data_IF_885139165131
#
_entry.id   IF_885139165131
#
_cell.length_a   1.000
_cell.length_b   1.000
_cell.length_c   1.000
_cell.angle_alpha   90.00
_cell.angle_beta   90.00
_cell.angle_gamma   90.00
#
_symmetry.space_group_name_H-M   'P 1'
#
loop_
_entity.id
_entity.type
_entity.pdbx_description
1 polymer ?
#
# COMPACT_ATOMS: atom_id res chain seq x y z
N UNK A 1 6.54 29.22 32.45
CA UNK A 1 5.92 29.36 31.43
C UNK A 1 7.09 28.02 30.83
N UNK A 2 6.40 26.78 31.28
CA UNK A 2 7.16 25.62 30.98
C UNK A 2 7.09 24.86 29.39
N UNK A 3 8.01 24.99 28.62
CA UNK A 3 8.33 24.56 26.87
C UNK A 3 7.95 22.92 26.89
N UNK A 4 6.89 22.58 27.12
CA UNK A 4 6.65 21.18 26.92
C UNK A 4 6.52 20.81 25.39
N UNK A 5 7.89 19.94 25.32
CA UNK A 5 8.36 19.56 24.23
C UNK A 5 6.90 18.64 23.92
N UNK A 6 6.62 18.57 23.05
CA UNK A 6 5.43 18.11 22.40
C UNK A 6 6.22 16.80 22.02
N UNK A 7 5.85 15.67 22.65
CA UNK A 7 6.12 14.45 22.62
C UNK A 7 4.82 13.98 21.40
N UNK A 8 4.99 14.14 20.03
CA UNK A 8 4.39 13.54 18.90
C UNK A 8 4.51 12.20 18.80
N UNK A 9 3.68 11.49 18.85
CA UNK A 9 3.07 10.15 19.01
C UNK A 9 4.04 9.44 17.94
N UNK A 10 4.57 8.16 17.85
CA UNK A 10 5.59 8.11 16.56
C UNK A 10 4.47 7.56 15.55
N UNK A 11 3.12 7.06 15.98
CA UNK A 11 2.12 7.47 15.05
C UNK A 11 1.87 8.83 14.03
N UNK A 12 1.82 9.60 14.79
CA UNK A 12 1.68 10.73 13.99
C UNK A 12 3.03 11.19 13.30
N UNK A 13 4.17 10.48 13.56
CA UNK A 13 5.33 10.68 12.72
C UNK A 13 5.16 9.78 11.85
N UNK A 14 4.93 8.57 11.80
CA UNK A 14 4.52 7.76 10.51
C UNK A 14 3.62 8.79 9.68
N UNK A 15 2.37 9.29 9.88
CA UNK A 15 1.34 9.73 9.35
C UNK A 15 2.07 10.84 8.78
N UNK A 16 2.91 11.50 8.78
CA UNK A 16 3.82 12.69 8.15
C UNK A 16 4.34 12.10 7.46
N UNK A 17 5.38 11.32 7.55
CA UNK A 17 6.00 10.31 6.77
C UNK A 17 5.20 10.04 5.50
N UNK A 18 4.20 9.45 5.61
CA UNK A 18 3.37 8.81 4.58
C UNK A 18 2.97 10.09 3.94
N UNK A 19 2.66 11.24 4.31
CA UNK A 19 1.87 12.27 3.66
C UNK A 19 3.56 12.83 3.00
N UNK A 20 4.73 12.82 3.53
CA UNK A 20 5.46 13.54 2.30
C UNK A 20 6.06 12.66 1.18
N UNK A 21 6.30 11.41 1.57
CA UNK A 21 6.51 10.25 -0.18
C UNK A 21 5.37 10.16 -0.72
N UNK A 22 3.98 10.91 -0.30
CA UNK A 22 3.14 10.66 -1.13
C UNK A 22 3.31 11.88 -2.15
N UNK A 23 3.46 13.38 -1.34
CA UNK A 23 4.07 14.18 -2.26
C UNK A 23 5.13 14.45 -3.04
N UNK A 24 6.12 12.98 -3.03
CA UNK A 24 7.11 12.98 -3.22
C UNK A 24 6.47 12.69 -5.07
N UNK A 25 7.62 13.65 -6.19
CA UNK A 25 7.15 13.58 -7.22
C UNK A 25 7.39 12.31 -8.21
N UNK A 26 9.27 11.49 -7.92
CA UNK A 26 9.33 10.37 -8.23
C UNK A 26 9.58 9.30 -7.56
N UNK A 27 9.02 9.08 -5.97
CA UNK A 27 9.14 8.29 -5.34
C UNK A 27 10.15 7.98 -4.83
N UNK A 28 11.11 9.01 -4.24
CA UNK A 28 12.35 8.96 -3.91
C UNK A 28 12.83 8.36 -2.33
N UNK A 29 11.37 9.12 -1.61
CA UNK A 29 11.14 8.51 0.00
C UNK A 29 10.18 7.18 -0.02
N UNK A 30 10.19 6.22 -1.08
CA UNK A 30 9.00 5.13 -0.97
C UNK A 30 9.97 4.38 -0.48
N UNK A 31 11.34 3.98 -0.74
CA UNK A 31 12.08 2.90 0.04
C UNK A 31 12.62 3.27 1.55
N UNK A 32 12.39 4.72 1.39
CA UNK A 32 12.76 5.12 3.18
C UNK A 32 11.50 4.64 3.96
N UNK A 33 10.50 5.21 3.13
CA UNK A 33 9.10 4.89 4.09
C UNK A 33 8.90 4.07 4.71
N UNK A 34 8.97 2.70 3.76
CA UNK A 34 8.72 1.18 3.87
C UNK A 34 9.61 0.97 4.83
N UNK A 35 11.21 0.81 5.16
CA UNK A 35 12.13 0.79 5.90
C UNK A 35 11.55 1.86 7.17
N UNK A 36 11.63 2.98 7.39
CA UNK A 36 11.04 3.51 8.87
C UNK A 36 9.93 2.85 9.22
N UNK A 37 8.91 2.71 8.77
CA UNK A 37 7.47 1.87 9.16
C UNK A 37 8.00 0.18 9.32
N UNK A 38 9.11 -0.44 9.33
CA UNK A 38 9.14 -1.51 9.58
C UNK A 38 10.19 -1.25 10.40
N UNK A 39 10.81 -0.48 10.78
CA UNK A 39 11.67 -0.01 12.42
C UNK A 39 10.93 -0.69 13.51
N UNK A 40 9.71 0.47 13.20
CA UNK A 40 8.70 0.06 13.91
C UNK A 40 7.74 -0.92 14.61
N UNK A 41 8.13 -2.28 13.77
CA UNK A 41 7.33 -3.11 13.76
C UNK A 41 8.27 -3.33 15.22
N UNK A 42 7.34 -4.14 16.37
CA UNK A 42 8.25 -4.67 17.87
C UNK A 42 9.21 -6.09 17.75
N UNK A 43 9.26 -6.88 16.93
CA UNK A 43 10.41 -7.39 16.66
C UNK A 43 11.34 -6.69 15.87
N UNK A 44 11.44 -5.65 15.32
CA UNK A 44 12.58 -5.13 14.75
C UNK A 44 13.22 -3.60 15.99
N UNK A 45 12.03 -3.08 16.64
CA UNK A 45 12.20 -2.50 17.64
C UNK A 45 13.26 -3.33 19.21
N UNK A 46 12.77 -4.36 19.24
CA UNK A 46 13.75 -5.20 20.41
C UNK A 46 14.90 -5.70 19.77
N UNK A 47 15.28 -5.60 18.40
CA UNK A 47 16.69 -6.00 17.94
C UNK A 47 17.38 -4.48 18.23
N UNK A 48 17.12 -3.61 17.62
CA UNK A 48 17.34 -2.55 17.56
C UNK A 48 17.31 -1.61 18.94
N UNK A 49 16.87 -2.18 20.14
CA UNK A 49 17.33 -1.85 21.80
C UNK A 49 18.90 -2.65 22.16
N UNK A 50 19.10 -3.83 21.44
CA UNK A 50 20.60 -3.76 21.79
C UNK A 50 21.61 -3.32 20.73
N UNK A 51 20.95 -2.45 19.95
CA UNK A 51 22.41 -1.39 19.56
C UNK A 51 21.92 0.20 19.52
N UNK A 52 20.96 0.46 20.16
CA UNK A 52 20.71 1.78 20.67
C UNK A 52 20.28 2.02 22.06
N UNK A 53 21.10 2.64 22.87
CA UNK A 53 20.62 3.04 24.47
C UNK A 53 18.92 3.34 24.13
N UNK A 54 18.61 3.05 24.90
CA UNK A 54 17.26 3.42 25.87
C UNK A 54 16.46 4.66 25.37
N UNK A 55 16.21 5.23 24.22
CA UNK A 55 15.17 6.23 24.11
C UNK A 55 14.48 6.30 25.16
N UNK A 56 13.99 7.61 24.88
CA UNK A 56 12.40 7.91 25.79
C UNK A 56 11.01 7.18 25.17
N UNK A 57 10.35 6.43 25.81
CA UNK A 57 8.46 5.70 25.36
C UNK A 57 8.05 6.84 24.77
N UNK A 58 8.17 6.77 23.00
CA UNK A 58 7.10 7.32 22.10
C UNK A 58 5.75 6.52 22.60
N UNK A 59 4.51 7.47 22.59
CA UNK A 59 3.27 6.78 22.33
C UNK A 59 3.11 5.80 20.54
N UNK A 60 2.60 4.62 20.88
CA UNK A 60 2.45 4.21 19.32
C UNK A 60 1.51 3.57 19.50
N UNK A 61 0.63 3.64 18.35
CA UNK A 61 -0.46 2.61 17.86
C UNK A 61 -0.15 2.20 16.25
N UNK A 62 0.33 0.76 16.18
CA UNK A 62 0.18 0.34 14.64
C UNK A 62 -0.90 0.57 14.09
N UNK A 63 -2.29 0.10 14.61
CA UNK A 63 -3.50 0.47 14.28
C UNK A 63 -3.99 1.50 13.42
N UNK A 64 -3.41 2.77 14.34
CA UNK A 64 -3.69 4.03 13.89
C UNK A 64 -2.88 4.42 12.89
N UNK A 65 -1.25 4.01 12.57
CA UNK A 65 -0.75 3.90 10.95
C UNK A 65 -1.23 3.02 9.86
N UNK A 66 -1.99 1.91 10.42
CA UNK A 66 -2.58 1.07 9.33
C UNK A 66 -3.61 1.77 8.73
N UNK A 67 -4.63 2.16 9.76
CA UNK A 67 -5.92 2.67 9.22
C UNK A 67 -5.43 4.11 8.81
N UNK A 68 -4.85 4.79 9.09
CA UNK A 68 -4.53 6.05 8.15
C UNK A 68 -3.96 5.55 6.54
N UNK A 69 -3.07 4.66 6.86
CA UNK A 69 -2.41 3.75 4.85
C UNK A 69 -3.57 3.11 4.35
N UNK A 70 -4.68 2.43 5.29
CA UNK A 70 -5.56 2.04 3.99
C UNK A 70 -6.68 3.71 3.98
N UNK A 71 -6.70 4.55 4.66
CA UNK A 71 -7.65 5.50 4.48
C UNK A 71 -6.75 6.58 3.58
N UNK A 72 -5.45 6.26 3.00
CA UNK A 72 -4.36 6.93 1.84
C UNK A 72 -4.96 5.86 1.07
N UNK A 73 -4.78 5.04 0.90
CA UNK A 73 -5.10 4.35 -0.02
C UNK A 73 -6.38 4.04 -0.96
N UNK A 74 -7.44 4.60 -0.13
CA UNK A 74 -8.80 4.34 -0.60
C UNK A 74 -8.66 5.93 -1.47
N UNK A 75 -8.11 7.05 -0.84
CA UNK A 75 -8.35 7.87 -1.60
C UNK A 75 -7.31 8.25 -2.37
N UNK A 76 -6.39 7.76 -2.88
CA UNK A 76 -5.06 7.79 -3.69
C UNK A 76 -5.16 7.36 -5.02
N UNK A 77 -4.92 8.58 -6.24
CA UNK A 77 -5.22 8.15 -7.60
C UNK A 77 -4.20 7.56 -8.74
N UNK A 78 -3.07 8.06 -7.77
CA UNK A 78 -1.93 7.29 -8.47
C UNK A 78 -1.33 5.91 -7.99
N UNK A 79 -1.60 4.78 -9.05
CA UNK A 79 -0.84 3.67 -8.82
C UNK A 79 0.03 3.53 -8.11
N UNK A 80 1.24 4.10 -8.45
CA UNK A 80 2.54 3.78 -8.14
C UNK A 80 2.65 4.15 -6.42
N UNK A 81 2.08 5.30 -6.22
CA UNK A 81 1.80 5.40 -4.89
C UNK A 81 1.17 4.69 -4.03
N UNK A 82 0.02 4.38 -4.13
CA UNK A 82 -1.02 2.56 -3.42
C UNK A 82 -0.16 1.72 -3.80
N UNK A 83 1.08 1.27 -4.60
CA UNK A 83 1.84 0.19 -4.73
C UNK A 83 2.61 0.81 -3.47
N UNK A 84 3.01 1.14 -3.29
CA UNK A 84 3.80 1.72 -2.44
C UNK A 84 3.55 1.51 -1.20
N UNK A 85 1.83 2.32 -0.86
CA UNK A 85 1.49 2.13 0.51
C UNK A 85 0.63 0.55 0.85
N UNK A 86 0.80 0.00 -0.20
CA UNK A 86 0.33 -1.89 0.03
C UNK A 86 2.10 -2.18 0.15
N UNK A 87 3.04 -1.66 -0.24
CA UNK A 87 4.28 -2.11 0.56
C UNK A 87 4.41 -1.75 2.18
N UNK A 88 3.89 -0.41 2.59
CA UNK A 88 4.28 -0.22 3.74
C UNK A 88 3.21 -1.12 4.85
N UNK A 89 1.90 -1.31 4.27
CA UNK A 89 1.15 -2.41 4.76
C UNK A 89 1.75 -3.86 5.15
N UNK A 90 2.45 -4.28 4.17
CA UNK A 90 3.23 -5.54 4.46
C UNK A 90 4.41 -5.18 5.26
N UNK A 91 5.16 -4.01 5.44
CA UNK A 91 5.80 -3.90 5.76
C UNK A 91 5.60 -4.02 7.63
N UNK A 92 4.37 -3.26 7.97
CA UNK A 92 3.64 -3.82 9.06
C UNK A 92 2.89 -4.89 9.66
N UNK A 93 3.35 -5.52 8.19
CA UNK A 93 2.11 -7.24 8.63
C UNK A 93 1.00 -6.73 8.37
N UNK A 94 0.30 -5.94 8.16
CA UNK A 94 -0.91 -6.18 7.49
C UNK A 94 -1.24 -6.58 5.69
N UNK A 95 -1.72 -7.92 5.66
CA UNK A 95 -2.09 -8.02 4.98
C UNK A 95 -3.52 -8.13 4.81
N UNK A 96 -4.42 -7.66 5.42
CA UNK A 96 -5.80 -7.93 5.35
C UNK A 96 -6.45 -7.38 3.57
N UNK A 97 -6.33 -6.47 3.58
CA UNK A 97 -6.68 -5.70 2.01
C UNK A 97 -5.83 -6.51 0.93
N UNK A 98 -4.73 -7.44 1.12
CA UNK A 98 -4.50 -8.26 0.11
C UNK A 98 -5.31 -9.46 0.12
N UNK A 99 -5.62 -10.09 1.40
CA UNK A 99 -6.58 -11.13 1.49
C UNK A 99 -7.88 -10.99 1.01
N UNK A 100 -8.48 -9.57 0.88
CA UNK A 100 -9.86 -8.82 0.53
C UNK A 100 -10.15 -8.98 -1.08
N UNK A 101 -8.88 -9.05 -1.00
CA UNK A 101 -8.61 -8.41 -3.19
C UNK A 101 -8.43 -10.16 -3.58
N UNK A 102 -7.70 -10.73 -2.87
CA UNK A 102 -7.51 -11.89 -3.50
C UNK A 102 -8.86 -13.55 -3.11
N UNK A 103 -9.54 -12.99 -2.22
CA UNK A 103 -11.39 -13.59 -2.03
C UNK A 103 -11.82 -12.74 -3.32
N UNK A 104 -11.75 -11.32 -3.86
CA UNK A 104 -12.48 -10.93 -4.62
C UNK A 104 -12.45 -11.34 -6.10
N UNK A 105 -11.14 -11.71 -6.62
CA UNK A 105 -10.65 -12.01 -7.32
C UNK A 105 -11.31 -14.13 -7.62
N UNK A 106 -10.90 -14.84 -6.87
CA UNK A 106 -11.19 -15.91 -6.48
C UNK A 106 -12.93 -16.01 -6.67
N UNK A 107 -14.05 -14.66 -6.31
CA UNK A 107 -15.43 -15.51 -6.46
C UNK A 107 -15.76 -14.91 -7.74
N UNK A 108 -15.23 -14.45 -8.63
CA UNK A 108 -15.24 -14.10 -9.96
C UNK A 108 -16.16 -13.01 -10.21
N UNK A 109 -16.66 -11.99 -9.25
CA UNK A 109 -17.24 -11.20 -8.79
C UNK A 109 -16.43 -9.54 -10.03
N UNK A 110 -15.42 -9.67 -10.35
CA UNK A 110 -14.74 -8.47 -11.26
C UNK A 110 -15.86 -8.32 -12.52
N UNK A 111 -16.16 -9.37 -12.78
CA UNK A 111 -17.25 -9.14 -14.21
C UNK A 111 -18.49 -8.36 -13.88
N UNK A 112 -18.88 -8.53 -12.72
CA UNK A 112 -20.34 -8.47 -12.01
C UNK A 112 -20.65 -7.34 -11.39
N UNK A 113 -19.98 -6.95 -10.83
CA UNK A 113 -19.61 -5.49 -10.11
C UNK A 113 -19.09 -4.14 -10.75
N UNK A 114 -18.97 -3.37 -10.20
CA UNK A 114 -18.50 -2.38 -10.34
C UNK A 114 -17.38 -1.72 -9.68
N UNK A 115 -15.92 -1.71 -9.34
CA UNK A 115 -14.69 -1.86 -8.59
C UNK A 115 -15.01 -0.29 -8.64
N UNK A 116 -14.10 0.02 -7.26
CA UNK A 116 -14.00 1.25 -6.61
C UNK A 116 -12.21 1.19 -6.90
N UNK A 117 -11.88 2.71 -6.95
CA UNK A 117 -10.57 3.26 -7.35
C UNK A 117 -9.57 2.28 -6.27
N UNK A 118 -9.79 2.06 -5.00
CA UNK A 118 -9.30 1.15 -4.02
C UNK A 118 -8.86 -0.27 -4.83
N UNK A 119 -10.42 -0.72 -5.05
CA UNK A 119 -10.23 -1.92 -5.66
C UNK A 119 -9.19 -2.59 -7.00
N UNK A 120 -9.73 -1.49 -7.57
CA UNK A 120 -8.92 -1.17 -8.61
C UNK A 120 -7.01 -1.14 -8.62
N UNK A 121 -7.17 -0.25 -7.89
CA UNK A 121 -5.56 0.18 -7.05
C UNK A 121 -5.31 -1.22 -6.53
N UNK A 122 -5.78 -2.16 -5.67
CA UNK A 122 -5.75 -3.24 -4.92
C UNK A 122 -5.21 -4.47 -6.12
N UNK A 123 -6.27 -4.10 -7.34
CA UNK A 123 -5.98 -5.58 -7.90
C UNK A 123 -4.58 -5.34 -9.08
N UNK A 124 -3.99 -4.17 -9.13
CA UNK A 124 -2.64 -3.38 -9.97
C UNK A 124 -1.68 -4.36 -9.27
N UNK A 125 -1.77 -4.03 -8.14
CA UNK A 125 -0.61 -4.68 -7.11
C UNK A 125 -0.97 -5.98 -6.65
N UNK A 126 -1.81 -6.68 -6.81
CA UNK A 126 -1.64 -8.00 -6.90
C UNK A 126 -1.33 -8.58 -8.43
N UNK A 127 -1.55 -8.18 -9.44
CA UNK A 127 -1.24 -8.45 -10.63
C UNK A 127 0.40 -8.29 -10.39
N UNK A 128 1.23 -7.16 -10.31
CA UNK A 128 2.64 -6.53 -10.06
C UNK A 128 3.39 -7.79 -9.44
N UNK A 129 2.26 -7.88 -8.01
CA UNK A 129 3.38 -8.57 -7.43
C UNK A 129 3.38 -10.34 -6.88
N UNK A 130 2.56 -10.70 -7.56
CA UNK A 130 2.41 -12.02 -7.97
C UNK A 130 3.90 -12.80 -8.50
N UNK A 131 4.11 -13.81 -7.46
CA UNK A 131 5.46 -14.63 -7.99
C UNK A 131 5.31 -14.82 -9.43
N UNK A 132 3.83 -15.31 -9.92
CA UNK A 132 3.62 -15.61 -11.28
C UNK A 132 4.14 -14.70 -12.35
N UNK A 133 4.74 -14.30 -12.80
CA UNK A 133 5.28 -13.78 -14.40
C UNK A 133 4.23 -13.99 -15.14
N UNK A 134 3.36 -13.09 -15.45
CA UNK A 134 2.56 -13.54 -16.70
C UNK A 134 2.83 -12.63 -17.62
N UNK A 135 3.38 -13.94 -18.96
CA UNK A 135 4.07 -13.95 -19.99
C UNK A 135 3.10 -13.75 -20.83
N UNK A 136 1.79 -13.75 -20.68
CA UNK A 136 0.62 -13.14 -21.35
C UNK A 136 -0.40 -12.68 -20.10
N UNK A 137 -0.83 -11.58 -20.34
CA UNK A 137 -1.72 -10.77 -19.52
C UNK A 137 -3.56 -10.36 -20.72
N UNK A 138 -4.17 -11.46 -20.19
CA UNK A 138 -5.23 -11.26 -20.93
C UNK A 138 -6.41 -10.56 -20.00
N UNK A 139 -6.57 -9.41 -20.83
CA UNK A 139 -7.28 -7.96 -20.47
C UNK A 139 -9.04 -8.43 -20.43
N UNK A 140 -9.17 -9.43 -21.28
CA UNK A 140 -10.82 -10.02 -21.37
C UNK A 140 -11.49 -10.29 -20.51
N UNK A 141 -10.62 -10.81 -19.48
CA UNK A 141 -11.49 -11.17 -17.99
C UNK A 141 -11.70 -9.93 -16.69
N UNK A 142 -11.44 -9.03 -17.15
CA UNK A 142 -11.68 -7.63 -16.64
C UNK A 142 -12.69 -6.75 -17.13
N UNK A 143 -13.04 -6.81 -18.01
CA UNK A 143 -14.07 -6.64 -19.28
C UNK A 143 -15.51 -7.29 -19.06
N UNK A 144 -16.14 -6.48 -18.29
CA UNK A 144 -17.43 -7.42 -18.12
C UNK A 144 -19.04 -5.93 -18.17
N UNK A 145 -19.94 -6.46 -17.70
CA UNK A 145 -21.35 -5.31 -18.25
C UNK A 145 -21.29 -4.30 -17.79
N UNK A 146 -20.09 -3.98 -16.47
CA UNK A 146 -20.23 -2.35 -15.76
C UNK A 146 -18.94 -2.16 -15.94
N UNK A 147 -18.07 -2.50 -16.86
CA UNK A 147 -16.45 -2.01 -17.04
C UNK A 147 -16.08 -1.77 -19.06
N UNK A 148 -16.23 -0.78 -19.38
CA UNK A 148 -15.77 -0.53 -20.51
C UNK A 148 -14.26 -0.70 -20.72
N UNK A 149 -14.03 -1.70 -22.45
CA UNK A 149 -12.96 -1.70 -22.01
C UNK A 149 -11.31 -0.56 -22.35
N UNK A 150 -12.30 0.57 -22.19
CA UNK A 150 -10.89 1.79 -22.24
C UNK A 150 -10.84 2.09 -20.67
N UNK A 151 -11.70 2.00 -20.24
CA UNK A 151 -11.90 2.13 -18.30
C UNK A 151 -10.64 0.68 -17.89
N UNK A 152 -10.89 -0.62 -18.30
CA UNK A 152 -10.35 -1.32 -17.59
C UNK A 152 -8.59 -1.37 -18.41
N UNK A 153 -8.31 -0.99 -19.71
CA UNK A 153 -7.21 -0.66 -19.85
C UNK A 153 -5.94 0.64 -19.08
N UNK A 154 -7.07 1.85 -18.88
CA UNK A 154 -6.75 2.52 -18.22
C UNK A 154 -5.73 2.00 -16.92
N UNK A 155 -7.11 1.42 -16.16
CA UNK A 155 -6.81 1.30 -14.67
C UNK A 155 -5.80 -0.29 -15.07
N UNK A 156 -5.53 -1.03 -15.76
CA UNK A 156 -4.54 -2.25 -15.83
C UNK A 156 -3.70 -1.62 -16.34
N UNK A 157 -3.40 -0.24 -16.99
CA UNK A 157 -2.26 0.09 -17.86
C UNK A 157 -0.85 -0.17 -17.23
N UNK A 158 -0.45 -0.65 -15.64
CA UNK A 158 0.68 -0.69 -15.57
C UNK A 158 1.06 -2.41 -15.63
N UNK A 159 -0.02 -3.04 -15.52
CA UNK A 159 0.29 -4.26 -15.35
C UNK A 159 0.24 -5.21 -16.74
N UNK A 160 -0.16 -4.48 -17.46
CA UNK A 160 0.20 -4.51 -19.35
C UNK A 160 1.36 -3.93 -19.88
N UNK A 161 2.27 -2.65 -19.45
CA UNK A 161 3.46 -2.25 -19.55
C UNK A 161 4.61 -3.39 -19.18
N UNK A 162 3.77 -4.47 -18.16
CA UNK A 162 5.27 -5.58 -17.28
C UNK A 162 4.86 -6.50 -18.35
N UNK A 163 3.76 -7.00 -18.90
CA UNK A 163 3.91 -7.82 -19.71
C UNK A 163 4.15 -8.36 -20.83
N UNK A 164 4.74 -9.39 -21.48
CA UNK A 164 5.28 -9.88 -22.66
C UNK A 164 4.24 -9.26 -23.66
N UNK A 165 3.22 -9.90 -23.31
CA UNK A 165 2.24 -10.22 -24.34
C UNK A 165 0.85 -9.50 -23.85
N UNK A 166 -0.30 -9.20 -24.56
CA UNK A 166 -1.37 -8.88 -24.19
C UNK A 166 -2.33 -9.26 -25.38
#
# INVERSE_FOLDING_TARGET
IFNQKKNNSLSELHQRAVNEALQSKNGHLDLFLRFFLGLSVETNQTLLQKLLTQTGSCSYSKEETVEFIKQKIRKNRSFEKSINLFHCLNELGDDSLMQEIQRYLKSGEIKKGKLSSSQWSALVYVLLTSEQKMDVFDLEQFIGKQHRADEVLHNLLPVVKESRSV
#
